data_IF_573671911470
#
_entry.id   IF_573671911470
#
_cell.length_a   1.000
_cell.length_b   1.000
_cell.length_c   1.000
_cell.angle_alpha   90.00
_cell.angle_beta   90.00
_cell.angle_gamma   90.00
#
_symmetry.space_group_name_H-M   'P 1'
#
loop_
_entity.id
_entity.type
_entity.pdbx_description
1 polymer ?
#
# COMPACT_ATOMS: atom_id res chain seq x y z
N UNK A 1 16.18 -11.41 7.12
CA UNK A 1 16.04 -12.67 7.51
C UNK A 1 15.67 -12.68 8.89
N UNK A 2 14.55 -12.22 9.24
CA UNK A 2 13.53 -12.12 10.81
C UNK A 2 13.54 -13.83 11.53
N UNK A 3 14.94 -13.81 12.13
CA UNK A 3 14.82 -14.59 12.98
C UNK A 3 14.30 -14.57 14.21
N UNK A 4 12.82 -15.43 14.86
CA UNK A 4 11.73 -15.56 15.63
C UNK A 4 12.60 -16.55 16.54
N UNK A 5 13.50 -16.07 17.60
CA UNK A 5 14.26 -16.90 19.10
C UNK A 5 13.33 -17.27 19.80
N UNK A 6 11.89 -16.91 19.75
CA UNK A 6 10.68 -17.24 20.44
C UNK A 6 10.34 -18.40 20.27
N UNK A 7 9.79 -19.97 21.03
CA UNK A 7 9.54 -20.84 21.01
C UNK A 7 7.99 -20.57 20.16
N UNK A 8 7.48 -20.59 18.96
CA UNK A 8 5.82 -20.74 17.86
C UNK A 8 4.83 -20.96 19.68
N UNK A 9 4.01 -19.73 19.32
CA UNK A 9 2.79 -19.49 20.21
C UNK A 9 2.56 -20.98 19.95
N UNK A 10 1.79 -21.77 21.13
CA UNK A 10 0.96 -23.23 20.93
C UNK A 10 -0.47 -22.65 21.01
N UNK A 11 -1.60 -23.06 20.42
CA UNK A 11 -2.62 -22.90 20.20
C UNK A 11 -3.32 -24.39 20.10
N UNK A 12 -4.69 -24.48 21.15
CA UNK A 12 -5.03 -26.00 20.76
C UNK A 12 -6.24 -26.04 20.16
N UNK A 13 -6.84 -26.73 19.75
CA UNK A 13 -7.67 -27.06 18.90
C UNK A 13 -8.76 -28.01 19.25
N UNK A 14 -10.19 -26.87 19.74
CA UNK A 14 -11.04 -28.35 20.57
C UNK A 14 -12.69 -28.04 19.74
N UNK A 15 -12.79 -29.12 19.42
CA UNK A 15 -13.74 -29.16 18.65
C UNK A 15 -15.29 -28.61 19.33
N UNK A 16 -15.68 -27.68 18.61
CA UNK A 16 -16.88 -26.69 19.09
C UNK A 16 -16.16 -25.47 19.62
N UNK A 17 -15.18 -25.12 19.19
CA UNK A 17 -14.32 -24.02 20.59
C UNK A 17 -13.65 -22.98 19.15
N UNK A 18 -14.12 -22.95 17.90
CA UNK A 18 -13.51 -22.27 16.12
C UNK A 18 -13.80 -20.93 17.26
N UNK A 19 -13.97 -19.88 17.47
CA UNK A 19 -14.18 -18.61 18.12
C UNK A 19 -12.82 -18.49 19.17
N UNK A 20 -12.87 -19.51 20.11
CA UNK A 20 -11.65 -19.22 20.98
C UNK A 20 -10.08 -19.64 20.24
N UNK A 21 -10.00 -20.39 19.14
CA UNK A 21 -9.05 -20.76 18.64
C UNK A 21 -8.51 -19.31 17.51
N UNK A 22 -9.94 -18.75 16.94
CA UNK A 22 -9.58 -17.56 16.35
C UNK A 22 -9.00 -16.54 16.82
N UNK A 23 -9.78 -16.21 17.79
CA UNK A 23 -8.88 -15.37 18.97
C UNK A 23 -7.89 -15.87 19.16
N UNK A 24 -7.48 -16.87 19.73
CA UNK A 24 -6.15 -16.94 20.25
C UNK A 24 -5.13 -16.69 18.84
N UNK A 25 -5.24 -17.28 17.40
CA UNK A 25 -4.70 -16.91 16.28
C UNK A 25 -4.46 -15.55 16.11
N UNK A 26 -5.55 -14.40 16.45
CA UNK A 26 -5.64 -12.81 16.34
C UNK A 26 -4.52 -12.18 17.22
N UNK A 27 -4.61 -13.34 18.61
CA UNK A 27 -3.18 -12.47 19.33
C UNK A 27 -1.88 -12.79 18.98
N UNK A 28 -2.12 -13.58 18.34
CA UNK A 28 -0.33 -13.93 17.48
C UNK A 28 -0.30 -12.70 16.69
N UNK A 29 -1.23 -12.21 15.55
CA UNK A 29 -1.35 -11.65 14.30
C UNK A 29 -0.93 -9.97 14.70
N UNK A 30 -1.54 -10.06 15.81
CA UNK A 30 -1.63 -8.31 16.66
C UNK A 30 -0.32 -8.41 16.71
N UNK A 31 0.83 -9.32 17.09
CA UNK A 31 2.22 -9.01 17.41
C UNK A 31 2.77 -9.49 16.49
N UNK A 32 2.53 -9.58 15.24
CA UNK A 32 3.25 -9.44 14.09
C UNK A 32 3.59 -8.32 13.60
N UNK A 33 4.91 -7.98 13.11
CA UNK A 33 5.03 -6.94 13.12
C UNK A 33 5.04 -6.01 11.10
N UNK A 34 5.17 -6.90 10.08
CA UNK A 34 4.77 -6.50 9.30
C UNK A 34 3.36 -7.28 8.58
N UNK A 35 2.33 -6.83 9.82
CA UNK A 35 0.92 -7.54 9.28
C UNK A 35 0.13 -6.26 9.62
N UNK A 36 -1.26 -5.74 8.52
CA UNK A 36 -1.52 -4.55 8.79
C UNK A 36 -2.92 -4.79 8.30
N UNK A 37 -4.22 -4.17 8.37
CA UNK A 37 -5.58 -4.25 7.94
C UNK A 37 -5.44 -3.10 7.06
N UNK A 38 -5.28 -3.46 5.78
CA UNK A 38 -5.59 -2.44 4.13
C UNK A 38 -6.79 -2.27 3.60
N UNK A 39 -7.61 -1.14 4.04
CA UNK A 39 -9.22 -1.29 3.57
C UNK A 39 -9.56 -3.02 4.42
N UNK A 40 -10.33 -3.32 4.08
CA UNK A 40 -10.81 -4.37 4.49
C UNK A 40 -10.45 -5.43 4.31
N UNK A 41 -9.15 -5.61 4.03
CA UNK A 41 -7.79 -6.70 4.16
C UNK A 41 -7.07 -6.68 4.89
N UNK A 42 -6.85 -8.31 5.35
CA UNK A 42 -5.50 -8.63 5.91
C UNK A 42 -4.22 -8.58 4.94
N UNK A 43 -3.80 -7.28 5.33
CA UNK A 43 -2.31 -7.30 4.08
C UNK A 43 -0.80 -7.64 4.87
N UNK A 44 0.32 -8.28 4.12
CA UNK A 44 1.64 -8.41 4.54
C UNK A 44 2.68 -7.60 4.10
N UNK A 45 3.41 -6.26 4.63
CA UNK A 45 3.91 -5.75 4.07
C UNK A 45 5.10 -6.33 3.63
N UNK A 46 5.70 -6.60 2.41
CA UNK A 46 6.45 -7.25 2.31
C UNK A 46 8.00 -5.97 2.20
N UNK A 47 9.53 -6.40 1.94
CA UNK A 47 10.20 -5.52 2.14
C UNK A 47 10.46 -4.64 0.38
N UNK A 48 10.59 -3.82 0.48
CA UNK A 48 10.62 -2.62 -0.14
C UNK A 48 9.20 -1.43 -0.98
N UNK A 49 8.27 -2.16 0.69
CA UNK A 49 7.21 -1.34 0.61
C UNK A 49 6.12 -2.17 -0.24
N UNK A 50 6.36 -3.43 -0.87
CA UNK A 50 5.33 -4.03 -0.87
C UNK A 50 3.81 -4.28 -0.24
N UNK A 51 2.64 -4.07 -0.71
CA UNK A 51 1.73 -4.47 -0.48
C UNK A 51 0.75 -6.15 -0.49
N UNK A 52 0.84 -6.83 0.43
CA UNK A 52 0.47 -8.46 -0.62
C UNK A 52 -0.68 -8.59 0.29
N UNK A 53 -2.19 -8.55 -0.09
CA UNK A 53 -3.20 -9.03 -0.16
C UNK A 53 -3.20 -10.30 0.47
N UNK A 54 -3.44 -11.30 1.74
CA UNK A 54 -3.53 -12.51 2.06
C UNK A 54 -4.97 -13.01 2.24
N UNK A 55 -4.87 -14.33 1.03
CA UNK A 55 -5.44 -15.39 1.24
C UNK A 55 -5.77 -16.38 2.20
N UNK A 56 -6.68 -17.04 1.93
CA UNK A 56 -6.93 -18.41 3.01
C UNK A 56 -5.31 -19.21 3.26
N UNK A 57 -4.87 -19.57 2.20
CA UNK A 57 -4.09 -20.68 1.67
C UNK A 57 -2.41 -19.69 2.57
N UNK A 58 -1.80 -18.70 2.31
CA UNK A 58 -1.04 -17.74 2.77
C UNK A 58 -1.30 -16.97 3.93
N UNK A 59 -2.45 -17.00 4.61
CA UNK A 59 -2.72 -16.99 6.11
C UNK A 59 -2.42 -18.37 6.81
N UNK A 60 -2.80 -19.64 6.40
CA UNK A 60 -2.48 -20.57 7.14
C UNK A 60 -1.20 -21.09 6.86
N UNK A 61 -0.38 -20.86 6.07
CA UNK A 61 1.50 -20.64 5.65
C UNK A 61 1.79 -20.11 6.78
N UNK A 62 1.27 -18.99 6.91
CA UNK A 62 2.05 -17.67 7.73
C UNK A 62 2.20 -17.77 9.32
N UNK A 63 0.50 -18.50 9.80
CA UNK A 63 0.06 -18.91 11.01
C UNK A 63 0.92 -20.25 11.34
N UNK A 64 1.29 -20.83 10.43
CA UNK A 64 1.81 -22.29 10.69
C UNK A 64 3.89 -21.90 10.93
N UNK A 65 3.99 -20.55 10.62
CA UNK A 65 5.17 -19.86 10.74
C UNK A 65 5.52 -19.49 12.27
N UNK A 66 4.23 -18.80 12.77
CA UNK A 66 4.24 -18.24 13.97
C UNK A 66 3.63 -19.11 15.12
N UNK A 67 3.16 -20.01 14.79
CA UNK A 67 2.23 -20.83 15.94
C UNK A 67 2.33 -22.30 15.53
N UNK A 68 2.14 -22.98 16.59
CA UNK A 68 1.89 -24.24 16.59
C UNK A 68 0.70 -24.80 16.83
N UNK A 69 0.09 -25.72 16.36
CA UNK A 69 -1.55 -25.90 16.73
C UNK A 69 -1.11 -27.31 16.66
N UNK A 70 -2.28 -27.14 17.96
CA UNK A 70 -1.99 -28.99 18.24
C UNK A 70 -3.66 -29.47 18.53
N UNK A 71 -4.03 -30.72 18.76
CA UNK A 71 -5.20 -31.26 19.73
C UNK A 71 -4.75 -32.17 20.28
N UNK A 72 -5.97 -32.93 20.88
CA UNK A 72 -5.89 -34.30 21.86
C UNK A 72 -6.86 -34.87 21.08
N UNK A 73 -6.09 -36.20 20.55
CA UNK A 73 -6.65 -37.46 19.82
C UNK A 73 -7.13 -38.87 20.79
N UNK A 74 -7.74 -39.74 20.69
CA UNK A 74 -7.97 -40.77 21.30
C UNK A 74 -6.74 -41.83 20.60
N UNK A 75 -5.48 -42.43 21.12
CA UNK A 75 -4.70 -42.91 20.24
C UNK A 75 -5.46 -44.86 20.55
N UNK A 76 -4.85 -45.62 19.62
CA UNK A 76 -5.48 -47.35 19.42
C UNK A 76 -5.78 -47.51 21.13
N UNK A 77 -5.00 -47.09 21.95
CA UNK A 77 -4.81 -48.17 23.21
C UNK A 77 -6.08 -47.21 24.21
N UNK A 78 -6.63 -46.43 23.93
CA UNK A 78 -7.33 -45.30 24.25
C UNK A 78 -7.32 -44.32 25.49
N UNK A 79 -5.92 -44.13 25.21
CA UNK A 79 -5.23 -42.96 25.91
C UNK A 79 -5.94 -41.89 24.95
N UNK A 80 -5.83 -40.31 25.51
CA UNK A 80 -5.74 -38.74 25.09
C UNK A 80 -4.03 -38.85 24.56
N UNK A 81 -3.79 -38.48 23.79
CA UNK A 81 -2.58 -37.90 23.25
C UNK A 81 -2.62 -36.49 22.14
N UNK A 82 -1.54 -35.88 22.45
CA UNK A 82 -1.50 -34.62 21.61
C UNK A 82 -1.01 -35.10 20.47
N UNK A 83 -1.53 -34.48 19.70
CA UNK A 83 -1.26 -34.59 17.87
C UNK A 83 -0.68 -33.03 17.66
N UNK A 84 0.00 -32.71 16.59
CA UNK A 84 0.21 -31.72 16.08
C UNK A 84 -1.06 -31.60 14.80
N UNK A 85 -1.33 -30.08 14.41
CA UNK A 85 -2.05 -29.87 13.69
C UNK A 85 -1.56 -29.12 12.80
N UNK A 86 -2.04 -29.39 11.57
CA UNK A 86 -2.09 -27.77 11.03
C UNK A 86 -3.27 -26.80 10.92
N UNK A 87 -2.70 -25.16 10.36
CA UNK A 87 -3.43 -24.74 11.03
C UNK A 87 -4.63 -24.38 10.28
N UNK A 88 -6.16 -24.56 11.02
CA UNK A 88 -7.13 -24.94 10.36
C UNK A 88 -7.58 -23.93 9.52
N UNK A 89 -8.19 -24.46 8.08
CA UNK A 89 -8.47 -23.53 7.21
C UNK A 89 -9.63 -22.94 7.68
N UNK A 90 -10.77 -23.92 8.63
CA UNK A 90 -12.06 -22.41 8.98
C UNK A 90 -11.38 -21.36 10.05
N UNK A 91 -10.88 -21.57 10.74
CA UNK A 91 -9.84 -20.71 11.81
C UNK A 91 -9.76 -19.31 10.87
N UNK A 92 -8.68 -19.54 9.85
CA UNK A 92 -8.36 -18.38 9.15
C UNK A 92 -9.60 -18.47 8.28
N UNK A 93 -10.17 -18.81 7.63
CA UNK A 93 -11.48 -18.13 7.08
C UNK A 93 -11.90 -17.30 7.93
N UNK A 94 -11.82 -17.71 9.50
CA UNK A 94 -12.89 -16.84 10.42
C UNK A 94 -11.82 -15.49 10.62
N UNK A 95 -10.72 -15.94 10.83
CA UNK A 95 -9.95 -14.18 10.80
C UNK A 95 -10.02 -13.52 9.56
N UNK A 96 -10.37 -14.12 8.06
CA UNK A 96 -9.99 -13.34 6.98
C UNK A 96 -11.80 -12.72 7.14
N UNK A 97 -12.39 -12.76 7.69
CA UNK A 97 -13.67 -12.84 7.32
C UNK A 97 -13.92 -12.04 8.15
N UNK A 98 -13.54 -11.34 9.54
CA UNK A 98 -13.42 -10.48 10.27
C UNK A 98 -13.53 -8.96 10.05
N UNK A 99 -13.10 -8.95 8.67
CA UNK A 99 -12.51 -7.78 7.96
C UNK A 99 -11.83 -6.69 9.11
N UNK A 100 -12.46 -5.54 9.46
CA UNK A 100 -11.47 -4.45 10.05
C UNK A 100 -12.00 -4.27 11.80
N UNK A 101 -12.89 -5.67 11.96
CA UNK A 101 -12.53 -6.25 13.45
C UNK A 101 -11.49 -6.80 13.71
N UNK A 102 -10.49 -6.93 13.08
CA UNK A 102 -9.40 -8.09 13.63
C UNK A 102 -8.37 -7.31 14.33
N UNK A 103 -8.76 -5.89 14.63
CA UNK A 103 -7.93 -4.98 15.90
C UNK A 103 -6.43 -4.60 15.12
N UNK A 104 -6.16 -5.11 14.37
CA UNK A 104 -4.73 -4.82 13.34
C UNK A 104 -4.61 -3.36 13.27
N UNK A 105 -3.16 -3.11 13.20
CA UNK A 105 -2.80 -2.02 12.63
C UNK A 105 -3.53 -1.68 11.49
N UNK A 106 -4.10 -0.28 11.13
CA UNK A 106 -4.90 0.19 9.91
C UNK A 106 -3.67 0.75 9.08
N UNK A 107 -3.72 0.60 7.80
CA UNK A 107 -2.13 0.81 6.77
C UNK A 107 -3.51 1.33 5.92
N UNK A 108 -2.87 2.91 5.88
CA UNK A 108 -3.34 3.63 4.37
C UNK A 108 -2.44 3.49 3.63
N UNK A 109 -1.35 3.70 3.53
CA UNK A 109 -0.15 3.27 2.49
C UNK A 109 1.24 3.07 3.57
N UNK A 110 1.80 2.60 2.35
CA UNK A 110 3.73 2.68 2.53
C UNK A 110 3.92 3.75 1.84
N UNK A 111 4.80 3.90 2.37
CA UNK A 111 6.29 5.47 2.21
C UNK A 111 7.12 5.31 1.91
N UNK A 112 8.12 5.78 0.92
CA UNK A 112 9.29 5.15 1.21
C UNK A 112 10.51 6.24 1.39
N UNK A 113 9.87 7.27 0.81
CA UNK A 113 10.22 9.61 1.15
C UNK A 113 9.73 9.40 2.15
N UNK A 114 10.32 11.11 3.12
CA UNK A 114 9.65 11.83 3.98
C UNK A 114 8.52 12.36 3.43
N UNK A 115 7.49 12.58 4.53
CA UNK A 115 6.12 13.37 3.73
C UNK A 115 5.86 13.93 4.80
N UNK A 116 4.44 14.98 4.66
CA UNK A 116 4.30 15.62 5.82
C UNK A 116 3.21 15.18 6.62
N UNK A 117 2.82 15.62 7.58
CA UNK A 117 1.31 14.77 8.83
C UNK A 117 0.56 16.61 8.50
N UNK A 118 -0.67 16.11 8.60
CA UNK A 118 -1.83 17.33 8.24
C UNK A 118 -1.84 18.22 9.35
N UNK A 119 -1.13 18.33 10.21
CA UNK A 119 -0.21 19.13 11.20
C UNK A 119 0.64 20.22 10.88
N UNK A 120 1.04 19.58 9.63
CA UNK A 120 2.67 20.12 9.13
C UNK A 120 3.88 19.41 9.33
N UNK A 121 3.88 19.01 10.22
CA UNK A 121 4.90 18.00 11.45
C UNK A 121 5.75 16.92 10.01
N UNK A 122 6.84 16.92 10.05
CA UNK A 122 7.58 16.00 8.78
C UNK A 122 7.81 14.70 9.81
N UNK A 123 7.00 13.68 8.86
CA UNK A 123 6.96 12.29 9.02
C UNK A 123 8.32 11.66 8.29
N UNK A 124 9.82 11.42 8.92
CA UNK A 124 10.95 10.86 8.49
C UNK A 124 11.21 10.04 9.51
N UNK A 125 10.63 9.45 10.43
CA UNK A 125 11.18 8.01 11.36
C UNK A 125 10.66 6.67 10.13
N UNK A 126 11.00 6.17 9.89
CA UNK A 126 10.93 5.02 9.40
C UNK A 126 9.95 4.23 10.28
N UNK A 127 9.20 3.13 9.93
CA UNK A 127 8.16 2.60 11.00
C UNK A 127 6.51 2.95 10.88
N UNK A 128 6.20 2.40 11.43
CA UNK A 128 4.58 2.60 11.67
C UNK A 128 4.39 3.74 12.46
N UNK A 129 3.29 5.05 11.38
CA UNK A 129 2.90 5.90 12.58
C UNK A 129 1.11 5.85 12.87
N UNK A 130 1.03 5.96 13.73
CA UNK A 130 -0.20 5.51 13.99
C UNK A 130 -1.23 7.01 13.92
N UNK A 131 -0.28 8.23 13.82
CA UNK A 131 -1.22 9.26 13.77
C UNK A 131 -1.85 9.43 12.16
N UNK A 132 -1.00 8.52 11.22
CA UNK A 132 -1.53 9.00 9.89
C UNK A 132 -1.73 7.89 9.30
N UNK A 133 -1.56 6.54 9.60
CA UNK A 133 -1.67 5.34 9.31
C UNK A 133 -0.50 4.81 8.54
N UNK A 134 0.70 5.34 8.58
CA UNK A 134 1.55 5.55 7.13
C UNK A 134 2.87 4.30 7.57
N UNK A 135 3.13 3.82 7.03
CA UNK A 135 4.25 3.17 7.08
C UNK A 135 5.18 3.51 6.24
N UNK A 136 6.22 4.17 7.54
CA UNK A 136 7.58 4.44 6.63
C UNK A 136 8.15 3.45 6.42
N UNK A 137 8.77 2.60 5.14
CA UNK A 137 9.46 1.70 4.67
C UNK A 137 11.23 2.34 4.09
N UNK A 138 12.10 2.73 4.87
CA UNK A 138 13.39 3.24 4.82
C UNK A 138 14.55 2.14 4.83
N UNK A 139 15.45 2.11 3.92
CA UNK A 139 16.35 1.64 4.13
C UNK A 139 17.23 2.37 4.95
N UNK A 140 18.10 1.87 6.16
CA UNK A 140 18.14 2.04 7.65
C UNK A 140 19.57 3.53 7.64
N UNK A 141 18.91 4.68 6.42
CA UNK A 141 19.68 5.74 6.28
C UNK A 141 18.85 6.69 6.72
N UNK A 142 18.76 7.38 7.81
CA UNK A 142 17.82 8.68 8.27
C UNK A 142 18.21 9.47 7.63
N UNK A 143 17.00 10.06 6.69
CA UNK A 143 16.88 11.17 6.31
C UNK A 143 16.82 12.22 6.68
N UNK A 144 17.60 13.25 6.84
CA UNK A 144 18.03 14.09 7.81
C UNK A 144 17.09 15.61 6.64
N UNK A 145 15.86 15.66 7.55
CA UNK A 145 15.07 16.49 7.24
C UNK A 145 14.70 17.92 7.91
N UNK A 146 15.13 19.37 7.37
CA UNK A 146 15.04 20.49 8.69
C UNK A 146 13.80 20.31 8.64
N UNK A 147 13.79 20.89 10.36
CA UNK A 147 12.37 20.93 11.13
C UNK A 147 11.87 22.46 10.57
N UNK A 148 12.54 23.00 10.51
CA UNK A 148 12.57 24.83 10.27
C UNK A 148 13.51 25.85 9.44
N UNK A 149 13.23 24.89 7.96
CA UNK A 149 13.83 25.79 6.67
C UNK A 149 14.27 26.99 7.11
N UNK A 150 14.78 28.00 6.93
CA UNK A 150 14.52 29.23 6.08
C UNK A 150 13.98 29.04 4.98
N UNK A 151 14.00 30.11 4.14
CA UNK A 151 13.72 30.79 3.11
C UNK A 151 14.64 30.44 2.20
N UNK A 152 16.27 30.34 2.78
CA UNK A 152 17.46 30.46 2.05
C UNK A 152 17.79 28.51 1.31
N UNK A 153 17.55 28.11 2.03
CA UNK A 153 17.33 26.47 2.08
C UNK A 153 16.33 25.97 1.60
N UNK A 154 15.21 26.36 1.65
CA UNK A 154 14.19 26.16 0.84
C UNK A 154 13.96 26.59 -0.28
N UNK A 155 14.67 27.71 -0.79
CA UNK A 155 14.99 28.25 -2.36
C UNK A 155 16.07 27.49 -3.04
N UNK A 156 17.15 27.09 -1.88
CA UNK A 156 18.12 26.08 -2.37
C UNK A 156 17.49 24.31 -2.79
N UNK A 157 16.83 24.01 -1.83
CA UNK A 157 16.12 22.84 -2.38
C UNK A 157 15.44 22.54 -3.27
N UNK A 158 14.48 24.08 -3.68
CA UNK A 158 13.81 24.22 -4.82
C UNK A 158 14.90 23.81 -6.35
N UNK A 159 15.94 24.45 -6.16
CA UNK A 159 16.74 24.63 -7.32
C UNK A 159 17.71 23.36 -7.24
N UNK A 160 17.75 22.46 -6.23
CA UNK A 160 18.16 21.11 -6.41
C UNK A 160 17.27 20.48 -7.26
N UNK A 161 15.83 20.03 -6.88
CA UNK A 161 14.61 19.62 -6.82
C UNK A 161 14.65 20.02 -8.40
N UNK A 162 14.98 20.94 -9.08
CA UNK A 162 14.54 21.21 -10.48
C UNK A 162 15.31 21.48 -11.20
N UNK A 163 16.87 21.30 -10.67
CA UNK A 163 18.08 21.12 -12.01
C UNK A 163 17.69 20.00 -12.85
N UNK A 164 17.25 18.85 -12.85
CA UNK A 164 17.29 17.70 -13.53
C UNK A 164 16.32 18.04 -14.71
N UNK A 165 15.51 19.12 -14.27
CA UNK A 165 14.55 20.00 -15.74
C UNK A 165 14.85 21.41 -16.23
N UNK A 166 15.68 21.78 -15.65
CA UNK A 166 16.77 22.82 -16.41
C UNK A 166 16.27 22.95 -17.72
N UNK A 167 16.96 21.95 -18.51
CA UNK A 167 17.19 21.89 -20.19
C UNK A 167 15.69 21.67 -20.86
N UNK A 168 14.95 21.20 -20.14
CA UNK A 168 13.60 20.58 -20.71
C UNK A 168 12.84 21.42 -21.36
N UNK A 169 12.44 21.19 -22.40
CA UNK A 169 11.51 22.11 -23.33
C UNK A 169 10.31 22.57 -22.74
N UNK A 170 10.30 22.97 -21.63
CA UNK A 170 8.38 23.26 -21.55
C UNK A 170 8.37 24.79 -22.23
N UNK A 171 7.22 24.64 -22.57
CA UNK A 171 6.40 25.32 -23.69
C UNK A 171 6.35 27.38 -22.96
N UNK A 172 6.04 26.71 -21.82
CA UNK A 172 5.85 28.13 -20.58
C UNK A 172 6.12 28.56 -19.54
N UNK A 173 6.14 29.07 -18.80
CA UNK A 173 6.33 29.08 -17.27
C UNK A 173 5.13 28.85 -16.51
N UNK A 174 4.29 28.59 -17.27
CA UNK A 174 3.22 27.93 -17.06
C UNK A 174 3.02 26.30 -16.73
N UNK A 175 3.66 25.79 -17.69
CA UNK A 175 3.69 23.77 -17.83
C UNK A 175 4.96 24.19 -16.94
N UNK A 176 6.09 24.37 -16.74
CA UNK A 176 7.03 24.47 -15.45
C UNK A 176 6.36 24.89 -13.89
N UNK A 177 5.89 25.46 -14.15
CA UNK A 177 4.73 25.50 -12.65
C UNK A 177 3.78 24.82 -12.29
N UNK A 178 2.78 23.83 -13.24
CA UNK A 178 2.33 22.49 -13.38
C UNK A 178 3.02 21.70 -12.75
N UNK A 179 4.45 21.21 -13.64
CA UNK A 179 5.16 19.90 -13.12
C UNK A 179 5.73 20.16 -12.25
N UNK A 180 6.08 21.72 -11.38
CA UNK A 180 6.59 21.61 -9.75
C UNK A 180 5.28 21.53 -8.88
N UNK A 181 3.93 21.85 -9.36
CA UNK A 181 2.98 21.75 -8.64
C UNK A 181 2.35 19.87 -8.79
N UNK A 182 3.04 19.56 -9.76
CA UNK A 182 2.81 17.78 -9.58
C UNK A 182 3.64 16.96 -8.77
N UNK A 183 5.29 17.53 -8.44
CA UNK A 183 6.18 17.52 -8.03
C UNK A 183 5.59 17.51 -6.53
N UNK A 184 5.43 18.37 -6.50
CA UNK A 184 5.40 18.89 -4.38
C UNK A 184 3.56 18.32 -4.26
N UNK A 185 3.13 18.08 -5.29
CA UNK A 185 1.79 16.99 -5.13
C UNK A 185 1.88 15.82 -4.31
N UNK A 186 2.63 15.42 -5.24
CA UNK A 186 3.44 13.80 -5.16
C UNK A 186 4.02 13.92 -3.39
N UNK A 187 4.75 14.98 -3.19
CA UNK A 187 5.37 15.00 -2.14
C UNK A 187 4.28 14.69 -0.86
N UNK A 188 3.83 15.49 -1.17
CA UNK A 188 2.37 15.32 0.20
C UNK A 188 1.76 15.24 0.33
N UNK A 189 0.92 13.96 -0.80
CA UNK A 189 -0.15 13.62 -1.12
C UNK A 189 -0.56 12.78 0.03
N UNK A 190 -0.29 12.18 1.02
CA UNK A 190 -0.39 11.86 2.05
C UNK A 190 -1.38 12.87 2.86
N UNK A 191 -1.68 13.81 2.89
CA UNK A 191 -2.05 15.03 3.55
C UNK A 191 -3.09 15.26 2.85
N UNK A 192 -3.33 15.14 1.57
CA UNK A 192 -4.45 15.73 0.96
C UNK A 192 -5.36 14.37 0.79
N UNK A 193 -6.50 14.72 1.36
CA UNK A 193 -7.80 14.36 0.65
C UNK A 193 -8.18 13.67 -0.47
N UNK A 194 -8.04 14.21 -1.42
CA UNK A 194 -7.97 14.42 -3.14
C UNK A 194 -6.40 14.89 -3.59
N UNK A 195 -6.29 14.28 -4.72
CA UNK A 195 -5.20 15.10 -6.02
C UNK A 195 -6.04 14.87 -7.40
N UNK A 196 -5.32 16.20 -8.07
CA UNK A 196 -5.62 16.23 -9.51
C UNK A 196 -4.68 14.90 -10.32
N UNK A 197 -5.23 14.71 -11.33
CA UNK A 197 -4.41 14.20 -12.54
C UNK A 197 -3.67 15.34 -12.83
N UNK A 198 -1.86 15.12 -13.41
CA UNK A 198 -1.42 16.11 -14.30
C UNK A 198 -1.35 15.05 -15.49
N UNK A 199 -1.56 15.80 -16.84
CA UNK A 199 -1.28 15.71 -18.04
C UNK A 199 -0.18 15.92 -18.61
N UNK A 200 0.36 15.07 -19.57
CA UNK A 200 1.55 15.61 -19.88
C UNK A 200 1.53 15.44 -21.87
N UNK A 201 1.67 16.92 -22.52
CA UNK A 201 1.30 16.40 -24.21
C UNK A 201 2.44 16.96 -24.99
N UNK A 202 3.06 16.81 -25.92
CA UNK A 202 3.63 17.22 -26.51
C UNK A 202 3.20 17.09 -28.22
N UNK A 203 4.17 17.40 -29.13
CA UNK A 203 3.36 17.25 -30.78
C UNK A 203 4.10 16.27 -30.99
N UNK A 204 5.21 16.09 -30.54
CA UNK A 204 6.49 14.78 -31.06
C UNK A 204 6.36 13.72 -30.47
N UNK A 205 6.68 12.68 -30.92
CA UNK A 205 6.93 11.88 -30.28
C UNK A 205 8.49 11.74 -29.92
N UNK A 206 8.85 10.97 -28.46
CA UNK A 206 9.83 11.23 -28.13
C UNK A 206 10.63 12.14 -27.48
N UNK A 207 9.49 13.03 -27.27
CA UNK A 207 9.66 14.72 -26.73
C UNK A 207 9.76 14.49 -24.86
N UNK A 208 10.04 12.73 -24.38
CA UNK A 208 10.10 13.28 -22.80
C UNK A 208 8.74 12.93 -21.98
N UNK A 209 7.58 13.16 -22.40
CA UNK A 209 5.95 13.11 -21.66
C UNK A 209 6.01 12.23 -20.69
N UNK A 210 6.40 10.89 -21.03
CA UNK A 210 7.09 9.85 -20.06
C UNK A 210 7.58 10.19 -19.29
N UNK A 211 8.70 10.60 -19.23
CA UNK A 211 9.66 10.76 -18.63
C UNK A 211 9.42 11.65 -17.55
N UNK A 212 8.88 12.76 -17.75
CA UNK A 212 8.17 13.85 -16.68
C UNK A 212 7.22 13.16 -15.43
N UNK A 213 6.39 12.31 -16.37
CA UNK A 213 5.39 11.56 -15.45
C UNK A 213 6.20 10.42 -14.36
N UNK A 214 7.15 9.82 -14.64
CA UNK A 214 8.15 8.87 -14.03
C UNK A 214 8.62 9.60 -13.04
N UNK A 215 9.27 10.70 -13.52
CA UNK A 215 10.14 11.31 -12.45
C UNK A 215 9.01 12.00 -10.93
N UNK A 216 7.63 12.31 -11.49
CA UNK A 216 6.96 12.59 -10.53
C UNK A 216 6.51 11.11 -9.98
N UNK A 217 6.51 9.76 -10.24
CA UNK A 217 6.02 8.46 -9.50
C UNK A 217 7.55 8.23 -8.41
N UNK A 218 8.46 8.57 -9.03
CA UNK A 218 9.65 8.44 -8.16
C UNK A 218 9.85 8.70 -7.06
N UNK A 219 9.24 10.02 -6.84
CA UNK A 219 9.21 11.12 -5.96
C UNK A 219 7.96 10.28 -4.61
N UNK A 220 6.95 9.64 -5.32
CA UNK A 220 6.16 9.11 -4.94
C UNK A 220 6.74 7.51 -4.10
N UNK A 221 7.34 7.05 -4.91
CA UNK A 221 7.20 5.56 -4.72
C UNK A 221 8.58 4.71 -4.15
N UNK A 222 9.72 6.26 -4.28
CA UNK A 222 10.82 6.37 -4.08
C UNK A 222 12.18 5.10 -4.91
N UNK A 223 11.31 4.74 -6.30
CA UNK A 223 11.95 3.99 -7.41
C UNK A 223 11.28 4.01 -8.58
N UNK A 224 11.15 3.77 -9.78
CA UNK A 224 10.84 3.67 -10.84
C UNK A 224 9.54 3.52 -10.98
N UNK A 225 8.37 4.35 -11.13
CA UNK A 225 6.67 3.66 -11.22
C UNK A 225 6.53 2.73 -12.09
N UNK A 226 5.44 2.03 -11.62
CA UNK A 226 4.83 1.37 -13.17
C UNK A 226 4.27 2.39 -14.53
N UNK A 227 4.32 2.00 -15.72
CA UNK A 227 3.36 2.56 -16.24
C UNK A 227 2.83 1.71 -17.24
N UNK A 228 1.80 2.43 -17.29
CA UNK A 228 0.25 1.04 -17.41
C UNK A 228 -0.25 1.97 -19.26
N UNK A 229 -0.15 1.04 -19.65
CA UNK A 229 -0.08 1.13 -21.26
C UNK A 229 -2.00 1.87 -21.37
N UNK A 230 -2.32 3.02 -21.94
CA UNK A 230 -4.08 3.24 -22.15
C UNK A 230 -4.05 2.44 -23.31
N UNK A 231 -5.00 1.55 -22.89
CA UNK A 231 -6.35 0.85 -23.84
C UNK A 231 -6.91 1.52 -24.73
N UNK A 232 -6.68 1.93 -25.92
CA UNK A 232 -7.72 2.54 -27.18
C UNK A 232 -8.84 1.94 -26.73
N UNK A 233 -10.01 2.80 -26.34
CA UNK A 233 -11.58 2.79 -26.36
C UNK A 233 -12.43 2.94 -25.41
N UNK A 234 -13.38 3.14 -25.61
CA UNK A 234 -14.13 3.81 -24.51
C UNK A 234 -14.61 2.72 -23.13
N UNK A 235 -13.65 2.12 -22.97
CA UNK A 235 -14.29 0.95 -21.75
C UNK A 235 -13.97 1.12 -20.73
N UNK A 236 -14.42 2.46 -20.07
CA UNK A 236 -14.47 2.64 -18.70
C UNK A 236 -14.22 1.74 -17.30
N UNK A 237 -15.14 0.30 -17.58
CA UNK A 237 -14.73 -1.08 -16.93
C UNK A 237 -14.16 -1.20 -16.38
N UNK A 238 -12.75 -0.79 -18.09
CA UNK A 238 -11.23 -1.90 -18.17
C UNK A 238 -10.41 -0.72 -16.88
N UNK A 239 -10.56 0.68 -17.16
CA UNK A 239 -10.20 1.70 -16.44
C UNK A 239 -10.30 1.74 -14.90
N UNK A 240 -11.63 1.61 -14.43
CA UNK A 240 -12.04 1.39 -13.27
C UNK A 240 -11.36 -0.36 -12.71
N UNK A 241 -11.39 -1.30 -13.39
CA UNK A 241 -10.35 -2.71 -12.27
C UNK A 241 -9.18 -2.31 -12.45
N UNK A 242 -8.28 -1.82 -13.58
CA UNK A 242 -6.99 -0.93 -13.12
C UNK A 242 -6.89 -0.03 -11.64
N UNK A 243 -7.22 1.02 -12.03
CA UNK A 243 -7.35 1.72 -11.13
C UNK A 243 -7.51 0.66 -9.65
N UNK A 244 -8.63 0.12 -9.57
CA UNK A 244 -8.99 -0.59 -8.22
C UNK A 244 -7.49 -1.81 -7.91
N UNK A 245 -7.12 -1.75 -8.90
CA UNK A 245 -5.92 -2.92 -8.79
C UNK A 245 -4.88 -2.37 -8.14
N UNK A 246 -4.34 -1.20 -9.28
CA UNK A 246 -3.16 -0.35 -8.42
C UNK A 246 -3.47 0.21 -6.94
N UNK A 247 -4.32 0.98 -6.74
CA UNK A 247 -5.16 1.26 -5.42
C UNK A 247 -4.57 0.25 -4.24
N UNK A 248 -5.14 -0.95 -4.22
CA UNK A 248 -5.45 -2.12 -4.06
C UNK A 248 -4.05 -2.68 -3.94
N UNK A 249 -2.96 -2.83 -4.20
CA UNK A 249 -1.46 -2.80 -4.23
C UNK A 249 -1.05 -2.02 -3.10
N UNK A 250 -1.40 -1.10 -3.33
CA UNK A 250 -0.71 -0.51 -2.44
C UNK A 250 0.04 1.03 -2.99
N UNK A 251 -0.04 0.73 -4.27
CA UNK A 251 1.03 2.09 -5.45
C UNK A 251 0.03 3.49 -4.61
N UNK A 252 1.09 4.18 -5.30
CA UNK A 252 0.88 5.86 -4.76
C UNK A 252 0.95 6.53 -6.20
N UNK A 253 1.42 6.30 -6.86
CA UNK A 253 1.30 7.03 -8.43
C UNK A 253 0.91 5.67 -9.45
N UNK A 254 0.35 6.02 -10.57
CA UNK A 254 -0.15 5.30 -11.44
C UNK A 254 0.10 6.24 -13.02
N UNK A 255 1.11 5.93 -13.78
CA UNK A 255 1.43 6.56 -14.89
C UNK A 255 0.65 5.81 -15.71
N UNK A 256 -0.22 6.67 -16.72
CA UNK A 256 -0.57 6.33 -18.32
C UNK A 256 0.21 7.14 -19.34
N UNK A 257 0.12 5.84 -19.57
CA UNK A 257 0.95 6.35 -21.05
C UNK A 257 0.46 5.80 -22.14
N UNK A 258 0.90 6.30 -23.64
CA UNK A 258 -0.17 6.39 -25.05
C UNK A 258 -1.64 6.86 -24.47
N UNK A 259 -1.89 7.69 -24.09
CA UNK A 259 -3.48 8.43 -24.27
C UNK A 259 -3.68 8.97 -25.49
N UNK A 260 -4.42 8.52 -26.23
CA UNK A 260 -5.00 9.25 -27.60
C UNK A 260 -5.95 9.31 -27.62
N UNK A 261 -6.24 10.68 -28.23
CA UNK A 261 -7.87 11.10 -28.19
C UNK A 261 -8.33 11.61 -26.81
N UNK A 262 -9.82 12.03 -26.44
CA UNK A 262 -10.45 12.72 -25.31
C UNK A 262 -10.62 11.72 -24.35
N UNK A 263 -9.84 11.60 -23.16
CA UNK A 263 -10.05 10.26 -21.83
C UNK A 263 -10.75 11.52 -21.53
N UNK A 264 -12.05 10.37 -21.60
CA UNK A 264 -13.19 10.51 -20.54
C UNK A 264 -13.68 9.55 -19.46
N UNK A 265 -13.50 9.33 -18.59
CA UNK A 265 -13.95 8.10 -17.45
C UNK A 265 -14.19 8.68 -16.64
N UNK A 266 -15.64 8.40 -15.78
CA UNK A 266 -16.49 8.26 -14.77
C UNK A 266 -15.78 7.67 -13.83
N UNK A 267 -15.03 5.96 -13.99
CA UNK A 267 -14.19 5.47 -13.02
C UNK A 267 -13.34 6.66 -12.06
N UNK A 268 -12.11 6.91 -12.93
CA UNK A 268 -10.97 8.57 -12.89
C UNK A 268 -11.72 9.45 -12.07
N UNK A 269 -12.30 9.88 -12.76
CA UNK A 269 -12.98 11.08 -12.14
C UNK A 269 -13.45 11.10 -10.41
N UNK A 270 -14.39 9.89 -10.25
CA UNK A 270 -14.74 9.39 -8.79
C UNK A 270 -13.42 9.09 -8.09
N UNK A 271 -12.70 8.68 -8.48
CA UNK A 271 -11.31 8.35 -7.93
C UNK A 271 -10.04 9.58 -7.52
N UNK A 272 -10.44 10.43 -8.49
CA UNK A 272 -9.83 11.82 -8.23
C UNK A 272 -10.49 12.62 -6.97
N UNK A 273 -12.02 12.70 -7.04
CA UNK A 273 -12.40 13.35 -6.40
C UNK A 273 -12.99 12.83 -4.91
N UNK A 274 -12.73 11.16 -4.53
CA UNK A 274 -13.47 10.49 -3.35
C UNK A 274 -11.97 10.45 -2.74
N UNK A 275 -12.31 10.19 -1.31
CA UNK A 275 -11.56 10.09 -0.38
C UNK A 275 -11.27 8.48 -0.47
N UNK A 276 -12.30 7.95 -0.73
CA UNK A 276 -12.28 6.11 -0.72
C UNK A 276 -12.35 5.78 -2.04
N UNK A 277 -11.85 4.47 -2.52
CA UNK A 277 -12.74 3.83 -3.84
C UNK A 277 -13.28 2.60 -3.40
N UNK A 278 -14.01 1.89 -3.48
CA UNK A 278 -14.97 0.79 -3.59
C UNK A 278 -14.89 -0.07 -4.86
N UNK A 279 -14.70 -1.28 -5.07
CA UNK A 279 -14.85 -2.56 -5.96
C UNK A 279 -14.89 -3.55 -5.71
N UNK A 280 -15.19 -4.37 -6.60
CA UNK A 280 -15.60 -6.25 -6.26
C UNK A 280 -14.26 -6.44 -6.55
N UNK A 281 -13.76 -7.38 -5.52
CA UNK A 281 -12.42 -8.65 -6.12
C UNK A 281 -12.92 -9.07 -6.72
N UNK A 282 -12.12 -9.02 -8.73
CA UNK A 282 -12.12 -10.29 -9.69
C UNK A 282 -11.73 -11.42 -8.82
N UNK A 283 -12.82 -12.48 -9.00
CA UNK A 283 -12.64 -13.57 -9.04
C UNK A 283 -13.25 -14.43 -7.84
N UNK A 284 -13.95 -13.17 -6.88
CA UNK A 284 -14.26 -13.80 -5.69
C UNK A 284 -15.61 -12.48 -5.44
N UNK A 285 -16.88 -13.14 -4.63
CA UNK A 285 -17.92 -12.64 -4.15
C UNK A 285 -17.73 -11.76 -2.90
N UNK A 286 -16.56 -10.96 -3.31
CA UNK A 286 -15.89 -9.97 -2.33
C UNK A 286 -15.92 -8.18 -2.84
N UNK A 287 -16.52 -7.47 -2.13
CA UNK A 287 -15.98 -5.85 -2.34
C UNK A 287 -14.83 -5.59 -1.50
N UNK A 288 -13.41 -4.73 -1.93
CA UNK A 288 -13.19 -3.93 -0.95
C UNK A 288 -13.19 -2.27 -1.11
N UNK A 289 -12.75 -1.54 -0.34
CA UNK A 289 -12.53 -0.47 -0.33
C UNK A 289 -10.89 0.25 -0.05
N UNK A 290 -10.57 0.79 -0.46
CA UNK A 290 -9.36 1.66 -0.11
C UNK A 290 -9.38 3.17 -0.58
#
# INVERSE_FOLDING_TARGET
>A
TFRMSRQPQRIEVVKGKGSETTDALLGVLLRAPDMYDFGAELVVVGHGGSVHPMNEHGLRYEAGRMTQFWGLRMSKQGQLVEELLDPPPNICRNVLSLGQRRGLKKLDAVITAPTLRSDGAVLATAGYDASTRLLFDCDDHPIDVPMDPSRKEAILALDFLWKPFSDFPFVSALDRAVHLAAMITAAVRPTLPTSPAFGYDAPVQGSGKTLLGRCVGMLTEGKDPSVWPHTAGRDDEEVRKRLFTVLRSGFRCMVWDNVVGQFDSAALASALTSPTFSDRILGASLSSTV
#
